data_IF_598060439003
#
_entry.id   IF_598060439003
#
_cell.length_a   1.000
_cell.length_b   1.000
_cell.length_c   1.000
_cell.angle_alpha   90.00
_cell.angle_beta   90.00
_cell.angle_gamma   90.00
#
_symmetry.space_group_name_H-M   'P 1'
#
loop_
_entity.id
_entity.type
_entity.pdbx_description
1 polymer ?
#
# COMPACT_ATOMS: atom_id res chain seq x y z
N UNK A 1 10.23 -5.02 18.54
CA UNK A 1 9.45 -5.52 17.81
C UNK A 1 10.91 -6.08 16.33
N UNK A 2 10.73 -7.56 17.05
CA UNK A 2 11.68 -7.92 15.55
C UNK A 2 10.99 -8.10 14.24
N UNK A 3 11.38 -8.04 12.87
CA UNK A 3 10.89 -8.02 12.24
C UNK A 3 11.53 -8.60 11.01
N UNK A 4 11.87 -10.03 10.74
CA UNK A 4 12.19 -10.94 9.65
C UNK A 4 11.55 -11.12 8.39
N UNK A 5 12.13 -10.87 7.42
CA UNK A 5 11.41 -11.16 5.62
C UNK A 5 12.44 -12.31 5.41
N UNK A 6 11.47 -13.50 4.93
CA UNK A 6 12.29 -15.02 4.64
C UNK A 6 11.90 -15.25 3.02
N UNK A 7 11.24 -14.05 2.41
CA UNK A 7 10.63 -13.98 0.91
C UNK A 7 10.66 -13.08 0.50
N UNK A 8 11.95 -12.67 0.32
CA UNK A 8 11.75 -10.62 -0.69
C UNK A 8 11.48 -10.18 -1.36
N UNK A 9 11.44 -11.23 -2.37
CA UNK A 9 10.58 -11.28 -3.62
C UNK A 9 8.70 -11.61 -3.65
N UNK A 10 8.17 -11.39 -2.81
CA UNK A 10 6.74 -12.07 -2.42
C UNK A 10 6.43 -10.41 -1.55
N UNK A 11 7.66 -9.71 -0.73
CA UNK A 11 7.88 -8.60 -0.03
C UNK A 11 8.96 -7.89 0.06
N UNK A 12 8.69 -7.00 -0.57
CA UNK A 12 9.99 -6.09 -0.65
C UNK A 12 10.00 -5.06 0.59
N UNK A 13 8.94 -4.77 1.03
CA UNK A 13 9.13 -3.90 2.40
C UNK A 13 7.81 -4.13 3.09
N UNK A 14 8.15 -3.75 4.64
CA UNK A 14 7.39 -4.10 5.27
C UNK A 14 7.79 -3.57 6.80
N UNK A 15 6.83 -2.30 7.09
CA UNK A 15 7.03 -1.44 7.90
C UNK A 15 6.00 -2.23 9.40
N UNK A 16 6.68 -2.22 10.51
CA UNK A 16 6.00 -2.88 11.85
C UNK A 16 6.11 -1.12 12.87
N UNK A 17 4.78 -0.64 13.49
CA UNK A 17 5.19 0.77 14.39
C UNK A 17 4.39 -0.13 15.82
N UNK A 18 5.00 -0.16 16.81
CA UNK A 18 4.18 -0.06 17.96
C UNK A 18 3.66 0.82 18.70
N UNK A 19 2.76 1.07 19.46
CA UNK A 19 1.99 2.04 19.42
C UNK A 19 1.11 1.13 21.20
N UNK A 20 1.56 1.64 22.44
CA UNK A 20 1.00 1.58 23.51
C UNK A 20 -0.39 2.30 23.82
N UNK A 21 -0.65 1.89 24.83
CA UNK A 21 -1.21 2.84 25.75
C UNK A 21 -3.24 2.72 25.22
N UNK A 22 -2.95 1.56 24.49
CA UNK A 22 -4.41 1.80 23.28
C UNK A 22 -5.73 2.13 24.02
N UNK A 23 -7.04 2.53 23.71
CA UNK A 23 -8.34 2.69 24.48
C UNK A 23 -8.83 2.45 23.04
N UNK A 24 -9.36 1.48 23.41
CA UNK A 24 -10.41 0.99 21.77
C UNK A 24 -11.73 1.42 22.48
N UNK A 25 -12.12 2.10 21.42
CA UNK A 25 -13.79 2.73 21.22
C UNK A 25 -13.85 3.07 19.80
N UNK A 26 -15.56 4.03 19.76
CA UNK A 26 -16.10 4.53 18.97
C UNK A 26 -15.22 5.11 18.60
N UNK A 27 -14.98 5.08 16.98
CA UNK A 27 -14.80 6.37 16.14
C UNK A 27 -15.85 7.60 16.58
N UNK A 28 -14.57 8.55 16.15
CA UNK A 28 -15.56 9.88 16.35
C UNK A 28 -16.53 9.89 14.79
N UNK A 29 -17.62 11.11 14.81
CA UNK A 29 -18.86 10.59 14.03
C UNK A 29 -17.94 11.75 12.66
N UNK A 30 -17.34 12.26 12.24
CA UNK A 30 -16.52 12.92 11.21
C UNK A 30 -15.89 10.89 10.60
N UNK A 31 -15.38 10.54 11.56
CA UNK A 31 -14.69 9.36 10.76
C UNK A 31 -15.87 8.42 10.49
N UNK A 32 -16.33 8.53 10.98
CA UNK A 32 -17.94 6.99 11.12
C UNK A 32 -18.23 7.52 9.40
N UNK A 33 -18.79 8.59 9.19
CA UNK A 33 -19.60 9.29 7.99
C UNK A 33 -18.90 9.41 6.86
N UNK A 34 -17.19 9.65 6.66
CA UNK A 34 -16.29 9.31 5.63
C UNK A 34 -16.69 7.80 5.47
N UNK A 35 -16.57 6.95 6.13
CA UNK A 35 -16.19 5.57 6.26
C UNK A 35 -17.74 4.89 5.46
N UNK A 36 -18.60 5.51 6.03
CA UNK A 36 -20.07 5.00 5.80
C UNK A 36 -20.68 5.28 4.23
N UNK A 37 -20.05 7.06 3.81
CA UNK A 37 -20.03 7.71 2.37
C UNK A 37 -19.14 6.73 1.49
N UNK A 38 -18.35 5.99 1.84
CA UNK A 38 -17.51 4.64 1.15
C UNK A 38 -17.69 3.41 0.89
N UNK A 39 -19.15 3.17 1.62
CA UNK A 39 -19.37 1.62 2.27
C UNK A 39 -19.12 0.74 3.05
N UNK A 40 -17.90 1.45 3.95
CA UNK A 40 -17.58 0.68 4.60
C UNK A 40 -18.10 0.85 6.58
N UNK A 41 -18.09 -0.47 6.93
CA UNK A 41 -18.92 -0.22 8.57
C UNK A 41 -17.80 0.43 9.57
N UNK A 42 -17.91 1.33 10.42
CA UNK A 42 -17.15 1.85 11.34
C UNK A 42 -17.32 0.42 12.17
N UNK A 43 -16.08 -0.18 13.11
CA UNK A 43 -15.87 -1.74 14.01
C UNK A 43 -15.10 -0.25 15.07
N UNK A 44 -13.99 -0.49 15.07
CA UNK A 44 -13.79 0.90 16.44
C UNK A 44 -12.61 1.37 15.89
N UNK A 45 -12.49 2.61 17.24
CA UNK A 45 -11.17 3.31 16.25
C UNK A 45 -10.21 3.27 15.54
N UNK A 46 -9.55 1.87 16.20
CA UNK A 46 -8.17 1.21 15.39
C UNK A 46 -8.26 1.02 14.20
N UNK A 47 -9.14 -0.04 14.08
CA UNK A 47 -9.26 -0.61 12.60
C UNK A 47 -10.24 0.60 11.71
N UNK A 48 -10.71 1.51 12.31
CA UNK A 48 -11.77 2.82 11.31
C UNK A 48 -10.13 3.47 10.72
N UNK A 49 -9.37 3.74 11.71
CA UNK A 49 -7.96 4.19 11.18
C UNK A 49 -7.38 3.26 10.18
N UNK A 50 -7.46 2.39 9.90
CA UNK A 50 -6.47 1.83 8.94
C UNK A 50 -7.48 1.57 7.78
N UNK A 51 -9.22 1.36 7.84
CA UNK A 51 -9.79 1.84 6.80
C UNK A 51 -9.66 2.87 6.03
N UNK A 52 -9.28 3.84 7.42
CA UNK A 52 -9.82 5.28 6.93
C UNK A 52 -8.34 5.58 5.82
N UNK A 53 -7.58 5.38 6.29
CA UNK A 53 -5.99 5.28 5.75
C UNK A 53 -5.79 4.34 4.09
N UNK A 54 -6.47 3.25 4.14
CA UNK A 54 -6.81 2.41 3.32
C UNK A 54 -7.27 3.53 2.19
N UNK A 55 -8.91 3.71 2.02
CA UNK A 55 -9.24 4.71 1.70
C UNK A 55 -8.47 6.65 1.20
N UNK A 56 -8.13 7.03 1.90
CA UNK A 56 -7.60 8.26 1.86
C UNK A 56 -6.26 8.54 0.91
N UNK A 57 -5.80 6.72 1.08
CA UNK A 57 -4.22 6.83 0.70
C UNK A 57 -3.91 5.77 -0.57
N UNK A 58 -4.72 4.90 -0.73
CA UNK A 58 -4.71 3.79 -1.43
C UNK A 58 -3.85 2.83 -0.69
N UNK A 59 -3.25 2.78 0.74
CA UNK A 59 -2.15 1.39 1.07
C UNK A 59 -3.23 0.92 2.39
N UNK A 60 -3.56 -0.63 2.04
CA UNK A 60 -4.23 -1.32 3.44
C UNK A 60 -3.05 -1.07 4.20
N UNK A 61 -3.52 -1.28 5.46
CA UNK A 61 -2.85 -1.18 6.49
C UNK A 61 -3.65 -2.51 7.72
N UNK A 62 -2.74 -3.19 8.35
CA UNK A 62 -3.15 -3.64 9.55
C UNK A 62 -3.12 -3.37 10.75
N UNK A 63 -3.84 -4.38 11.78
CA UNK A 63 -3.03 -3.53 13.23
C UNK A 63 -3.25 -5.26 13.99
N UNK A 64 -2.61 -5.07 14.15
CA UNK A 64 -2.24 -6.73 15.49
C UNK A 64 -2.36 -6.53 16.93
N UNK A 65 -2.99 -7.15 17.75
CA UNK A 65 -3.06 -6.93 19.55
C UNK A 65 -1.64 -7.50 19.60
N UNK A 66 -0.77 -7.00 19.83
CA UNK A 66 0.59 -6.97 19.75
C UNK A 66 1.02 -7.75 21.22
N UNK A 67 -0.04 -8.40 22.49
CA UNK A 67 0.02 -8.98 23.27
C UNK A 67 -0.75 -10.54 22.74
N UNK A 68 -0.82 -10.91 21.61
CA UNK A 68 -1.14 -11.98 21.07
C UNK A 68 0.07 -12.58 20.18
N UNK A 69 0.85 -11.73 20.12
CA UNK A 69 2.46 -11.92 18.88
C UNK A 69 3.05 -12.38 19.86
N UNK A 70 3.44 -13.58 19.54
CA UNK A 70 4.01 -14.34 19.82
C UNK A 70 5.97 -14.30 19.71
N UNK A 71 6.64 -14.46 20.78
CA UNK A 71 7.95 -13.89 20.66
C UNK A 71 7.54 -12.53 20.41
N UNK A 72 7.10 -11.54 20.32
CA UNK A 72 6.91 -10.04 20.03
C UNK A 72 7.66 -9.92 18.45
N UNK A 73 7.67 -10.88 17.64
CA UNK A 73 8.06 -10.56 16.45
C UNK A 73 7.60 -11.41 14.99
N UNK A 74 7.59 -10.20 13.66
CA UNK A 74 6.77 -10.77 12.87
C UNK A 74 8.03 -11.53 11.97
N UNK A 75 7.39 -12.52 10.88
CA UNK A 75 8.28 -13.52 10.24
C UNK A 75 7.19 -13.30 8.94
N UNK A 76 7.46 -12.55 7.90
CA UNK A 76 7.26 -13.19 6.55
C UNK A 76 7.39 -13.70 5.38
N UNK A 77 6.81 -15.02 5.74
CA UNK A 77 7.38 -15.90 5.25
C UNK A 77 6.35 -16.72 3.92
N UNK A 78 6.80 -17.86 2.90
CA UNK A 78 5.75 -18.72 2.73
C UNK A 78 4.85 -19.72 3.35
N UNK A 79 4.35 -20.17 3.31
CA UNK A 79 3.23 -21.38 4.28
C UNK A 79 4.44 -22.37 4.40
N UNK A 80 3.68 -23.23 4.72
CA UNK A 80 4.33 -24.54 4.63
C UNK A 80 2.93 -25.38 4.08
N UNK A 81 3.35 -26.54 3.59
CA UNK A 81 1.88 -27.46 2.79
C UNK A 81 1.45 -28.06 3.88
N UNK A 82 0.16 -27.59 4.20
CA UNK A 82 -1.42 -27.84 5.21
C UNK A 82 -1.13 -27.19 6.24
N UNK A 83 -0.31 -26.22 6.58
CA UNK A 83 -0.39 -25.28 7.71
C UNK A 83 -1.70 -24.45 7.85
N UNK A 84 -2.18 -24.22 8.70
CA UNK A 84 -4.08 -23.45 8.74
C UNK A 84 -3.73 -22.54 8.98
N UNK A 85 -4.53 -21.00 8.84
CA UNK A 85 -5.05 -20.33 9.44
C UNK A 85 -6.84 -20.50 9.01
N UNK A 86 -6.60 -19.27 10.80
CA UNK A 86 -8.51 -19.10 10.55
C UNK A 86 -8.69 -17.46 10.10
N UNK A 87 -9.25 -17.02 9.51
CA UNK A 87 -9.53 -15.90 9.29
C UNK A 87 -10.26 -14.81 9.99
N UNK A 88 -10.44 -13.45 10.12
CA UNK A 88 -11.53 -12.41 10.73
C UNK A 88 -12.41 -12.58 10.59
N UNK A 89 -12.95 -13.06 9.16
CA UNK A 89 -14.40 -13.82 9.05
C UNK A 89 -14.60 -14.88 9.56
N UNK A 90 -13.94 -16.07 10.56
CA UNK A 90 -14.47 -17.40 10.61
C UNK A 90 -14.01 -18.20 9.99
N UNK A 91 -13.60 -17.89 8.85
CA UNK A 91 -13.13 -19.01 8.02
C UNK A 91 -11.92 -19.74 8.16
N UNK A 92 -11.80 -21.24 8.00
CA UNK A 92 -10.55 -22.10 8.06
C UNK A 92 -10.25 -21.79 6.81
N UNK A 93 -8.28 -22.07 6.52
CA UNK A 93 -7.87 -22.15 5.11
C UNK A 93 -6.78 -23.14 5.79
N UNK A 94 -6.56 -24.16 4.88
CA UNK A 94 -5.34 -24.54 5.15
C UNK A 94 -4.23 -24.12 3.46
N UNK A 95 -3.37 -23.91 4.01
CA UNK A 95 -2.57 -23.37 2.95
C UNK A 95 -1.09 -24.12 2.44
N UNK A 96 -0.29 -23.61 1.50
CA UNK A 96 0.69 -24.06 1.17
C UNK A 96 1.64 -23.21 0.39
N UNK A 97 2.81 -23.80 0.36
CA UNK A 97 4.12 -22.38 -0.30
C UNK A 97 4.12 -21.74 -1.25
N UNK A 98 2.83 -21.54 -2.08
CA UNK A 98 2.21 -20.89 -2.66
C UNK A 98 2.04 -19.23 -1.75
N UNK A 99 1.35 -19.81 -1.45
CA UNK A 99 0.07 -18.65 0.06
C UNK A 99 1.90 -17.95 0.77
N UNK A 100 1.60 -16.63 1.21
CA UNK A 100 2.31 -15.71 1.39
C UNK A 100 1.41 -15.79 2.96
N UNK A 101 2.09 -15.56 3.93
CA UNK A 101 1.58 -15.25 5.42
C UNK A 101 2.72 -14.48 6.34
N UNK A 102 1.80 -13.90 7.24
CA UNK A 102 2.44 -13.31 8.16
C UNK A 102 2.11 -13.86 9.17
N UNK A 103 3.60 -14.24 10.19
CA UNK A 103 3.99 -15.12 11.15
C UNK A 103 4.13 -14.79 12.36
N UNK A 104 3.36 -14.92 13.37
CA UNK A 104 4.37 -14.43 14.63
C UNK A 104 5.56 -15.85 14.74
N UNK A 105 6.33 -15.75 16.28
CA UNK A 105 7.07 -16.73 16.34
C UNK A 105 7.11 -18.25 16.09
N UNK A 106 5.44 -18.40 16.04
CA UNK A 106 5.07 -20.15 15.80
C UNK A 106 4.37 -20.07 14.83
N UNK A 107 3.35 -19.35 14.64
CA UNK A 107 1.85 -19.88 13.86
C UNK A 107 1.75 -18.52 12.80
N UNK A 108 0.79 -18.74 12.06
CA UNK A 108 0.52 -17.50 10.98
C UNK A 108 -0.77 -16.30 11.78
N UNK A 109 -0.42 -15.18 11.44
CA UNK A 109 -1.21 -14.26 12.64
C UNK A 109 -1.66 -12.84 10.81
N UNK A 110 -1.42 -13.69 9.83
CA UNK A 110 -2.24 -13.38 8.64
C UNK A 110 -1.71 -13.84 7.37
N UNK A 111 -3.02 -13.79 6.50
CA UNK A 111 -2.96 -14.09 5.24
C UNK A 111 -2.21 -12.41 4.57
N UNK A 112 -1.16 -12.93 3.89
CA UNK A 112 -0.35 -11.62 3.49
C UNK A 112 -1.06 -11.10 2.52
N UNK A 113 -1.42 -9.09 3.28
CA UNK A 113 -2.65 -8.62 2.07
C UNK A 113 -3.31 -8.71 1.29
N UNK A 114 -4.69 -9.98 1.86
CA UNK A 114 -5.60 -10.44 2.38
C UNK A 114 -6.51 -10.30 3.47
N UNK A 115 -6.70 -11.16 4.24
CA UNK A 115 -7.21 -11.07 5.85
C UNK A 115 -6.08 -11.28 6.78
N UNK A 116 -6.39 -10.47 8.07
CA UNK A 116 -5.76 -10.99 9.04
C UNK A 116 -6.39 -12.32 9.57
N UNK A 117 -5.88 -12.67 11.02
CA UNK A 117 -5.58 -13.95 11.17
C UNK A 117 -6.52 -13.71 12.50
N UNK A 118 -7.61 -14.58 12.94
CA UNK A 118 -8.29 -14.07 14.34
C UNK A 118 -7.66 -14.19 15.68
N UNK A 119 -6.55 -15.07 15.30
CA UNK A 119 -6.15 -15.11 16.61
C UNK A 119 -5.63 -14.27 17.50
N UNK A 120 -5.48 -12.83 16.43
CA UNK A 120 -4.41 -11.93 16.80
C UNK A 120 -5.20 -10.32 16.34
N UNK A 121 -6.42 -10.72 16.43
CA UNK A 121 -7.86 -9.54 16.38
C UNK A 121 -7.48 -8.01 17.17
N UNK A 122 -7.78 -7.51 17.21
CA UNK A 122 -8.00 -6.21 18.36
C UNK A 122 -9.05 -6.48 18.76
N UNK A 123 -9.53 -5.97 20.26
CA UNK A 123 -10.59 -6.48 20.75
C UNK A 123 -10.62 -5.20 21.66
N UNK A 124 -11.57 -4.95 22.73
CA UNK A 124 -11.85 -4.26 23.50
C UNK A 124 -10.74 -4.30 25.01
N UNK A 125 -10.56 -5.02 24.39
CA UNK A 125 -9.37 -5.55 25.95
C UNK A 125 -7.95 -5.08 25.34
N UNK A 126 -7.66 -4.61 24.08
CA UNK A 126 -6.36 -4.40 23.69
C UNK A 126 -5.88 -3.12 24.19
N UNK A 127 -4.33 -3.41 24.64
CA UNK A 127 -3.17 -2.29 25.17
C UNK A 127 -2.56 -1.83 24.34
N UNK A 128 -1.80 -2.77 23.51
CA UNK A 128 -0.59 -2.91 22.51
C UNK A 128 -1.27 -3.33 21.48
N UNK A 129 -0.76 -2.25 20.60
CA UNK A 129 -1.13 -2.44 19.08
C UNK A 129 0.68 -2.31 18.39
N UNK A 130 0.63 -3.30 16.94
CA UNK A 130 1.26 -3.31 16.23
C UNK A 130 0.46 -2.82 14.97
N UNK A 131 0.84 -1.77 14.05
CA UNK A 131 0.62 -1.62 12.85
C UNK A 131 1.38 -2.08 12.08
N UNK A 132 1.18 -2.65 10.95
CA UNK A 132 1.29 -2.83 9.79
C UNK A 132 1.40 -1.68 8.79
N UNK A 133 2.07 -1.56 7.72
CA UNK A 133 2.10 -1.56 6.63
C UNK A 133 3.02 -2.17 5.48
N UNK A 134 3.07 -2.30 4.36
CA UNK A 134 4.02 -3.37 3.86
C UNK A 134 3.40 -2.84 2.13
N UNK A 135 4.57 -3.95 1.14
CA UNK A 135 4.28 -3.89 -0.07
C UNK A 135 4.18 -5.47 -0.07
N UNK A 136 3.59 -6.03 -0.73
CA UNK A 136 3.25 -7.38 -1.32
C UNK A 136 3.61 -7.36 -2.61
N UNK A 137 3.73 -8.50 -3.20
CA UNK A 137 3.87 -8.68 -4.48
C UNK A 137 2.52 -9.05 -5.28
N UNK A 138 1.91 -8.00 -6.11
CA UNK A 138 0.56 -8.44 -7.01
C UNK A 138 0.14 -9.59 -7.32
N UNK A 139 1.44 -10.41 -8.27
CA UNK A 139 0.73 -11.56 -8.90
C UNK A 139 0.32 -12.70 -7.34
N UNK A 140 1.20 -12.56 -6.01
CA UNK A 140 1.15 -13.43 -5.21
C UNK A 140 -0.05 -13.37 -4.13
N UNK A 141 -0.18 -11.95 -4.30
CA UNK A 141 -1.89 -12.04 -3.65
C UNK A 141 -2.87 -12.16 -4.50
N UNK A 142 -2.86 -11.68 -5.34
CA UNK A 142 -3.98 -12.40 -6.87
C UNK A 142 -4.32 -13.79 -6.85
N UNK A 143 -2.91 -14.60 -6.82
CA UNK A 143 -3.27 -16.46 -6.77
C UNK A 143 -3.75 -16.58 -5.43
N UNK A 144 -3.12 -16.13 -4.21
CA UNK A 144 -3.71 -16.64 -3.39
C UNK A 144 -4.90 -16.39 -3.03
N UNK A 145 -5.36 -15.18 -3.50
CA UNK A 145 -6.99 -14.55 -2.67
C UNK A 145 -7.79 -15.42 -4.05
N UNK A 146 -7.70 -15.67 -5.38
CA UNK A 146 -7.60 -16.68 -5.97
C UNK A 146 -8.21 -18.10 -5.73
N UNK A 147 -6.77 -18.39 -5.63
CA UNK A 147 -7.30 -20.17 -5.24
C UNK A 147 -7.82 -20.55 -3.60
N UNK A 148 -7.87 -19.42 -3.01
CA UNK A 148 -8.13 -19.74 -1.70
C UNK A 148 -9.99 -19.35 -1.70
N UNK A 149 -10.30 -18.42 -2.28
CA UNK A 149 -11.42 -17.80 -2.78
C UNK A 149 -12.01 -16.93 -1.87
N UNK A 150 -11.01 -15.84 -1.19
CA UNK A 150 -10.81 -15.03 -0.24
C UNK A 150 -10.49 -13.50 -1.07
N UNK A 151 -11.44 -13.01 -1.14
CA UNK A 151 -11.43 -11.66 -1.32
C UNK A 151 -11.42 -10.55 0.18
N UNK A 152 -11.04 -9.38 -0.46
CA UNK A 152 -10.97 -8.35 0.02
C UNK A 152 -10.94 -6.89 -0.37
N UNK A 153 -11.06 -6.15 0.50
CA UNK A 153 -11.06 -4.37 -0.11
C UNK A 153 -9.14 -3.99 -0.08
N UNK A 154 -8.59 -4.81 0.44
CA UNK A 154 -6.65 -4.92 0.79
C UNK A 154 -6.52 -5.72 -0.30
N UNK A 155 -7.24 -6.91 -1.00
CA UNK A 155 -6.67 -7.73 -1.94
C UNK A 155 -6.74 -6.96 -3.36
N UNK A 156 -7.73 -6.21 -3.26
CA UNK A 156 -8.19 -5.86 -4.45
C UNK A 156 -7.38 -4.68 -4.90
N UNK A 157 -6.68 -3.90 -4.28
CA UNK A 157 -6.05 -3.19 -3.81
C UNK A 157 -3.83 -3.73 -4.40
N UNK A 158 -3.90 -4.56 -3.35
CA UNK A 158 -2.89 -5.75 -3.48
C UNK A 158 -2.52 -6.06 -5.00
N UNK A 159 -3.66 -6.17 -5.34
CA UNK A 159 -3.53 -6.99 -6.75
C UNK A 159 -3.59 -6.10 -7.86
N UNK A 160 -3.63 -4.90 -7.62
CA UNK A 160 -3.54 -3.80 -8.50
C UNK A 160 -1.82 -3.26 -8.79
N UNK A 161 -1.39 -3.41 -7.43
CA UNK A 161 0.30 -3.44 -7.25
C UNK A 161 -0.09 -1.71 -6.27
N UNK A 162 0.48 -2.01 -4.96
CA UNK A 162 1.10 -0.85 -4.14
C UNK A 162 2.21 0.22 -4.23
N UNK A 163 2.24 1.20 -3.91
CA UNK A 163 3.43 1.86 -3.77
C UNK A 163 4.44 1.92 -2.43
N UNK A 164 5.64 1.49 -2.54
CA UNK A 164 6.66 1.42 -1.34
C UNK A 164 6.74 3.07 -0.70
N UNK A 165 6.50 4.08 -1.43
CA UNK A 165 6.36 5.22 -0.92
C UNK A 165 5.57 5.62 -0.39
N UNK A 166 3.95 5.12 -0.63
CA UNK A 166 3.37 5.13 0.46
C UNK A 166 3.00 4.68 1.13
N UNK A 167 3.65 3.60 1.52
CA UNK A 167 3.97 2.57 2.41
C UNK A 167 3.84 3.40 3.75
N UNK A 168 5.22 4.15 3.86
CA UNK A 168 5.60 5.30 5.24
C UNK A 168 4.93 6.11 5.34
N UNK A 169 4.27 6.48 4.42
CA UNK A 169 3.06 7.62 4.25
C UNK A 169 2.02 7.35 5.09
N UNK A 170 1.65 6.38 4.61
CA UNK A 170 -0.05 5.32 5.04
C UNK A 170 0.44 5.62 6.65
N UNK A 171 1.64 4.81 7.14
CA UNK A 171 2.40 4.90 8.15
C UNK A 171 2.23 5.98 9.35
N UNK A 172 2.75 6.81 8.70
CA UNK A 172 3.16 7.86 9.49
C UNK A 172 1.33 8.97 9.49
N UNK A 173 0.49 8.68 8.82
CA UNK A 173 -0.62 8.93 9.21
C UNK A 173 -1.30 8.84 9.64
N UNK A 174 -1.60 7.22 9.81
CA UNK A 174 -2.19 6.27 10.85
C UNK A 174 -1.64 6.65 12.39
N UNK A 175 -0.46 7.08 12.71
CA UNK A 175 0.30 7.03 13.85
C UNK A 175 -0.18 8.47 14.69
N UNK A 176 -0.43 9.58 13.57
CA UNK A 176 -0.78 11.05 13.29
C UNK A 176 -2.36 10.81 13.86
N UNK A 177 -2.96 10.38 12.91
CA UNK A 177 -4.42 9.89 13.30
C UNK A 177 -4.77 8.99 14.71
N UNK A 178 -4.32 8.08 15.25
CA UNK A 178 -4.17 7.91 17.18
C UNK A 178 -3.67 8.86 18.28
N UNK A 179 -3.11 10.31 17.51
CA UNK A 179 -2.66 11.02 18.36
C UNK A 179 -3.45 11.61 18.17
N UNK A 180 -4.00 12.80 17.18
CA UNK A 180 -5.21 13.39 16.93
C UNK A 180 -6.31 12.29 17.33
N UNK A 181 -6.70 11.49 17.71
CA UNK A 181 -7.60 10.66 18.38
C UNK A 181 -8.11 10.83 19.61
N UNK A 182 -6.59 10.57 20.68
CA UNK A 182 -5.96 10.41 21.70
C UNK A 182 -5.95 9.07 21.99
N UNK A 183 -6.22 8.10 21.05
CA UNK A 183 -7.15 6.76 21.60
C UNK A 183 -5.47 6.06 21.96
N UNK A 184 -4.06 6.40 21.69
CA UNK A 184 -3.03 5.65 22.10
C UNK A 184 -2.10 6.70 22.21
N UNK A 185 -0.78 6.15 22.72
CA UNK A 185 0.67 7.18 22.54
C UNK A 185 1.44 6.37 21.38
N UNK A 186 1.85 6.87 20.72
CA UNK A 186 2.49 6.31 19.67
C UNK A 186 4.41 6.37 20.56
N UNK A 187 5.20 5.48 19.77
CA UNK A 187 6.42 4.94 20.44
C UNK A 187 7.30 5.42 19.58
N UNK A 188 8.95 5.24 19.87
CA UNK A 188 9.72 5.64 18.96
C UNK A 188 9.93 3.84 17.91
N UNK A 189 9.42 3.10 18.79
CA UNK A 189 9.74 1.55 18.31
C UNK A 189 8.87 1.30 16.94
N UNK A 190 9.83 1.29 16.05
CA UNK A 190 9.29 1.03 14.79
C UNK A 190 10.78 -0.11 13.91
N UNK A 191 10.08 -1.05 13.42
CA UNK A 191 10.89 -1.81 12.72
C UNK A 191 10.50 -1.27 10.80
N UNK A 192 11.34 -0.87 10.02
CA UNK A 192 11.21 -0.80 9.00
C UNK A 192 12.28 -1.23 7.75
N UNK A 193 11.44 -2.20 7.35
CA UNK A 193 12.55 -3.76 6.55
C UNK A 193 12.55 -3.39 5.02
N UNK A 194 13.31 -2.82 4.85
CA UNK A 194 13.27 -2.73 3.05
C UNK A 194 14.74 -3.73 2.52
N UNK A 195 13.94 -4.70 1.76
CA UNK A 195 14.93 -5.79 1.10
C UNK A 195 15.01 -5.45 -0.17
N UNK A 196 16.07 -6.15 -1.22
CA UNK A 196 16.86 -5.98 -2.21
C UNK A 196 15.85 -5.91 -3.72
N UNK A 197 14.53 -6.18 -3.11
CA UNK A 197 13.47 -6.26 -4.36
C UNK A 197 12.90 -4.89 -3.78
N UNK A 198 12.69 -4.02 -3.08
CA UNK A 198 12.42 -2.67 -2.57
C UNK A 198 13.20 -1.79 -3.62
N UNK A 199 12.27 -1.31 -4.12
CA UNK A 199 12.39 0.40 -5.38
C UNK A 199 12.25 1.65 -4.54
N UNK A 200 12.86 2.36 -3.84
CA UNK A 200 12.58 3.63 -3.16
C UNK A 200 13.04 4.42 -3.55
N UNK A 201 14.04 4.39 -4.54
CA UNK A 201 14.53 5.06 -5.36
C UNK A 201 13.37 6.64 -6.22
N UNK A 202 14.29 7.60 -6.58
CA UNK A 202 13.69 8.39 -6.95
C UNK A 202 14.33 8.12 -8.77
N UNK A 203 12.75 7.67 -9.45
CA UNK A 203 13.27 7.49 -11.26
C UNK A 203 13.24 8.75 -11.79
N UNK A 204 13.97 8.72 -12.61
CA UNK A 204 14.19 9.81 -14.19
C UNK A 204 14.20 9.78 -15.22
N UNK A 205 14.29 10.12 -15.99
CA UNK A 205 13.82 9.90 -17.20
C UNK A 205 13.98 10.83 -18.21
N UNK A 206 14.52 10.89 -19.37
CA UNK A 206 14.79 12.30 -20.33
C UNK A 206 13.95 12.01 -22.14
N UNK A 207 12.93 12.32 -22.23
CA UNK A 207 11.86 12.28 -22.93
C UNK A 207 12.65 13.68 -24.38
N UNK A 208 11.92 13.19 -25.92
CA UNK A 208 12.19 14.23 -26.48
C UNK A 208 10.64 14.52 -27.26
N UNK A 209 10.73 16.11 -27.41
CA UNK A 209 8.71 16.33 -27.18
C UNK A 209 8.67 15.85 -28.96
N UNK A 210 9.49 16.00 -29.67
CA UNK A 210 9.43 15.29 -31.12
C UNK A 210 9.36 14.50 -31.04
N UNK A 211 10.20 12.90 -30.17
CA UNK A 211 8.90 11.76 -30.36
C UNK A 211 7.86 11.78 -29.52
N UNK A 212 7.22 12.39 -28.87
CA UNK A 212 6.12 12.49 -28.16
C UNK A 212 5.03 12.94 -29.38
N UNK A 213 5.38 14.13 -29.84
CA UNK A 213 4.36 14.79 -31.24
C UNK A 213 4.28 13.90 -32.42
N UNK A 214 5.54 13.05 -32.49
CA UNK A 214 5.34 11.94 -33.12
C UNK A 214 4.77 11.02 -32.75
N UNK A 215 4.31 10.37 -31.72
CA UNK A 215 3.43 9.25 -31.28
C UNK A 215 2.18 9.69 -31.54
N UNK A 216 1.78 10.65 -30.75
CA UNK A 216 0.60 11.59 -30.71
C UNK A 216 -0.27 12.07 -31.97
N UNK A 217 0.69 12.00 -32.81
CA UNK A 217 0.64 12.25 -34.53
C UNK A 217 -0.41 14.08 -34.47
N UNK A 218 0.16 15.18 -33.62
CA UNK A 218 -0.16 16.14 -33.43
C UNK A 218 1.21 16.88 -32.83
N UNK A 219 1.49 18.38 -33.49
CA UNK A 219 2.31 19.43 -32.26
C UNK A 219 1.74 19.97 -31.27
N UNK A 220 2.33 19.80 -29.89
CA UNK A 220 1.87 19.89 -28.49
C UNK A 220 3.21 20.93 -28.42
N UNK A 221 2.79 22.33 -27.95
CA UNK A 221 4.15 23.22 -27.62
C UNK A 221 4.84 22.76 -26.33
N UNK A 222 5.96 22.95 -26.37
CA UNK A 222 6.63 22.25 -25.35
C UNK A 222 6.48 23.08 -24.15
N UNK A 223 6.12 23.94 -23.99
CA UNK A 223 5.45 24.85 -22.87
C UNK A 223 4.26 23.92 -21.76
N UNK A 224 3.35 23.59 -23.09
CA UNK A 224 2.02 23.28 -22.19
C UNK A 224 2.53 22.00 -22.08
N UNK A 225 3.42 20.78 -22.33
CA UNK A 225 4.33 19.71 -22.08
C UNK A 225 4.90 19.85 -20.70
N UNK A 226 5.63 20.81 -20.64
CA UNK A 226 5.91 21.22 -19.18
C UNK A 226 4.74 21.47 -18.31
N UNK A 227 4.16 22.48 -18.67
CA UNK A 227 2.79 22.83 -17.76
C UNK A 227 2.04 21.41 -17.09
N UNK A 228 1.36 20.88 -17.84
CA UNK A 228 1.07 19.39 -17.79
C UNK A 228 1.44 18.83 -16.92
N UNK A 229 2.90 18.13 -17.51
CA UNK A 229 3.99 17.18 -16.17
C UNK A 229 4.17 17.84 -14.86
N UNK A 230 4.19 19.34 -14.94
CA UNK A 230 4.28 20.09 -13.47
C UNK A 230 2.97 19.59 -12.75
N UNK A 231 1.88 20.10 -13.53
CA UNK A 231 0.77 19.60 -12.85
C UNK A 231 0.37 18.18 -11.91
N UNK A 232 1.08 17.30 -12.75
CA UNK A 232 0.81 16.07 -12.32
C UNK A 232 2.37 16.14 -11.58
N UNK A 233 2.90 16.61 -10.87
CA UNK A 233 3.92 16.56 -9.88
C UNK A 233 5.44 15.72 -10.47
N UNK A 234 5.45 15.72 -11.84
CA UNK A 234 6.99 15.44 -12.18
C UNK A 234 7.60 16.84 -11.80
N UNK A 235 8.48 16.20 -11.72
CA UNK A 235 9.56 17.15 -12.04
C UNK A 235 10.54 17.93 -13.36
N UNK A 236 10.21 18.53 -13.98
CA UNK A 236 10.71 19.37 -15.09
C UNK A 236 11.24 20.37 -15.26
N UNK A 237 12.81 19.55 -16.08
CA UNK A 237 13.91 20.10 -16.31
C UNK A 237 13.98 20.42 -18.32
N UNK A 238 14.36 21.72 -18.34
CA UNK A 238 14.60 21.67 -20.05
C UNK A 238 16.25 21.76 -20.03
N UNK A 239 16.53 20.57 -21.22
CA UNK A 239 18.33 20.59 -21.44
C UNK A 239 17.89 20.46 -22.92
N UNK A 240 18.11 21.92 -23.79
CA UNK A 240 18.32 21.53 -24.92
C UNK A 240 16.90 21.81 -25.46
N UNK A 241 17.00 20.50 -27.03
CA UNK A 241 15.89 19.81 -27.19
C UNK A 241 15.23 18.54 -26.10
N UNK A 242 15.57 18.21 -25.25
CA UNK A 242 15.45 17.07 -24.18
C UNK A 242 14.29 17.62 -23.07
N UNK A 243 13.36 17.08 -22.55
CA UNK A 243 12.73 17.24 -21.11
C UNK A 243 13.46 15.91 -20.23
N UNK A 244 14.19 16.64 -19.26
CA UNK A 244 14.88 15.49 -17.90
C UNK A 244 13.77 15.61 -16.99
N UNK A 245 13.26 14.34 -16.75
CA UNK A 245 11.65 14.67 -16.04
C UNK A 245 12.23 13.94 -14.79
N UNK A 246 11.52 14.10 -13.70
CA UNK A 246 12.03 13.54 -12.32
C UNK A 246 10.35 12.68 -11.82
N UNK A 247 10.28 11.52 -11.96
CA UNK A 247 9.41 11.20 -11.72
C UNK A 247 8.44 11.13 -10.60
N UNK A 248 7.32 11.51 -9.80
CA UNK A 248 6.18 10.92 -8.79
C UNK A 248 6.63 9.89 -8.41
N UNK A 249 7.49 9.67 -6.84
CA UNK A 249 8.16 8.69 -6.43
C UNK A 249 6.32 7.73 -6.08
N UNK A 250 5.36 8.14 -5.96
CA UNK A 250 4.17 7.42 -6.54
C UNK A 250 3.20 6.55 -7.83
N UNK A 251 4.08 6.65 -8.65
CA UNK A 251 4.02 6.21 -10.10
C UNK A 251 4.93 5.59 -10.30
N UNK A 252 3.82 3.90 -10.52
CA UNK A 252 5.15 2.97 -10.40
C UNK A 252 4.51 2.19 -11.98
N UNK A 253 4.01 3.04 -12.90
CA UNK A 253 3.62 2.41 -13.94
C UNK A 253 3.99 3.34 -15.11
N UNK A 254 5.10 4.48 -14.92
CA UNK A 254 5.44 5.12 -15.89
C UNK A 254 7.11 4.42 -16.15
N UNK A 255 7.29 4.02 -17.18
CA UNK A 255 8.29 3.19 -17.67
C UNK A 255 9.04 3.40 -18.94
N UNK A 256 8.47 4.40 -20.05
CA UNK A 256 9.00 4.70 -21.33
C UNK A 256 8.36 6.06 -21.52
N UNK A 257 8.72 6.30 -22.86
CA UNK A 257 8.39 7.65 -23.38
C UNK A 257 6.56 7.80 -23.55
N UNK A 258 6.13 6.40 -23.94
CA UNK A 258 4.59 6.57 -24.48
C UNK A 258 4.18 6.67 -23.54
N UNK A 259 4.24 6.19 -21.99
CA UNK A 259 3.74 6.39 -20.90
C UNK A 259 3.71 8.07 -20.26
N UNK A 260 4.71 8.48 -20.80
CA UNK A 260 4.74 10.38 -21.02
C UNK A 260 3.82 10.92 -22.01
N UNK A 261 3.54 10.62 -23.00
CA UNK A 261 2.63 10.78 -23.83
C UNK A 261 1.42 10.80 -23.76
N UNK A 262 0.98 9.33 -22.59
CA UNK A 262 -0.17 9.40 -22.55
C UNK A 262 -1.07 10.38 -21.19
N UNK A 263 0.23 10.71 -20.17
CA UNK A 263 -0.36 11.51 -19.42
C UNK A 263 -0.30 12.96 -20.23
N UNK A 264 0.37 13.60 -20.90
CA UNK A 264 -0.02 15.09 -21.80
C UNK A 264 -1.43 14.74 -22.87
N UNK A 265 -1.51 13.40 -23.52
CA UNK A 265 -2.68 13.86 -24.20
C UNK A 265 -4.24 13.75 -23.55
N UNK A 266 -4.09 13.12 -22.36
CA UNK A 266 -4.77 13.14 -21.42
C UNK A 266 -4.84 14.45 -21.15
N UNK A 267 -4.33 15.31 -20.75
CA UNK A 267 -4.87 16.42 -20.30
C UNK A 267 -4.49 17.56 -21.27
N UNK A 268 -3.91 17.58 -22.34
CA UNK A 268 -4.19 18.42 -23.75
C UNK A 268 -5.59 18.65 -24.11
N UNK A 269 -5.55 16.89 -24.69
CA UNK A 269 -7.11 16.51 -24.91
C UNK A 269 -7.18 15.23 -26.01
N UNK A 270 -7.52 13.82 -25.56
CA UNK A 270 -8.26 13.25 -26.51
C UNK A 270 -8.62 13.42 -27.69
N UNK A 271 -9.39 14.29 -28.08
CA UNK A 271 -10.06 14.79 -29.37
C UNK A 271 -9.29 15.44 -30.61
N UNK A 272 -7.93 15.46 -29.90
CA UNK A 272 -7.18 16.20 -30.60
C UNK A 272 -6.10 16.01 -31.45
N UNK A 273 -5.97 14.66 -30.98
CA UNK A 273 -5.19 13.88 -31.41
C UNK A 273 -5.73 12.44 -32.71
N UNK A 274 -4.81 12.65 -33.75
CA UNK A 274 -5.20 11.53 -35.07
C UNK A 274 -5.16 10.57 -34.99
N UNK A 275 -5.21 10.07 -33.96
CA UNK A 275 -5.01 8.25 -33.30
C UNK A 275 -6.26 7.52 -33.48
N UNK A 276 -7.50 9.21 -33.25
CA UNK A 276 -8.84 8.86 -33.19
C UNK A 276 -9.29 8.63 -34.49
N UNK A 277 -9.23 9.02 -35.11
CA UNK A 277 -9.49 8.90 -37.21
C UNK A 277 -8.96 7.80 -37.66
#
# INVERSE_FOLDING_TARGET
VKVTITAPELCPRYIAHYVKDIKIGPSPLWLKRRLALCGLRSISNVVDITNFVLLEMGQPMHAFDLDTIEGREIVVRRAFDGEKIVTLDDKEFTLNRENLVICDGSKPAALAGIMGGLNTEIKDGTKEVLFEAAKFARDSVRRTSRSLGQHSDSSAIFEKGTNEYTTERAMKRALHLIEQLGCGTVTDVCADVATEYSDTKVKTMTVSPEKIDALLGIEVPVEDMEDILKRLNFGVKRSGNELELTLPRYRDDIFAYPDIAEEIIREYGYELSLIHI
#
